data_IF_448244841594
#
_entry.id   IF_448244841594
#
_cell.length_a   1.000
_cell.length_b   1.000
_cell.length_c   1.000
_cell.angle_alpha   90.00
_cell.angle_beta   90.00
_cell.angle_gamma   90.00
#
_symmetry.space_group_name_H-M   'P 1'
#
loop_
_entity.id
_entity.type
_entity.pdbx_description
1 polymer ?
#
# COMPACT_ATOMS: atom_id res chain seq x y z
N UNK A 1 26.78 39.11 51.24
CA UNK A 1 24.86 39.11 50.80
C UNK A 1 25.33 39.23 49.16
N UNK A 2 24.85 38.45 48.57
CA UNK A 2 24.25 37.99 47.18
C UNK A 2 24.46 38.39 46.44
N UNK A 3 25.73 38.06 45.50
CA UNK A 3 25.14 37.79 44.15
C UNK A 3 23.96 37.08 43.81
N UNK A 4 22.89 37.88 43.21
CA UNK A 4 21.69 37.35 42.78
C UNK A 4 21.81 37.01 41.04
N UNK A 5 22.31 35.96 41.17
CA UNK A 5 22.25 34.90 39.88
C UNK A 5 20.73 35.35 39.44
N UNK A 6 20.57 36.12 38.32
CA UNK A 6 19.03 36.10 37.29
C UNK A 6 19.16 35.24 36.43
N UNK A 7 18.33 33.55 36.90
CA UNK A 7 18.19 32.53 35.88
C UNK A 7 16.74 33.22 35.09
N UNK A 8 17.35 33.75 33.54
CA UNK A 8 16.46 33.53 32.82
C UNK A 8 16.67 32.62 31.85
N UNK A 9 15.76 31.40 31.79
CA UNK A 9 15.69 30.80 30.51
C UNK A 9 14.97 30.82 29.44
N UNK A 10 14.92 31.36 28.26
CA UNK A 10 14.45 31.45 27.24
C UNK A 10 14.89 31.29 26.04
N UNK A 11 15.84 30.32 25.24
CA UNK A 11 15.60 30.41 24.00
C UNK A 11 15.51 28.93 24.18
N UNK A 12 14.54 27.95 23.88
CA UNK A 12 14.23 26.91 22.99
C UNK A 12 14.61 27.55 21.35
N UNK A 13 15.63 27.07 21.40
CA UNK A 13 16.48 27.20 19.99
C UNK A 13 16.00 26.13 19.60
N UNK A 14 14.98 25.36 18.56
CA UNK A 14 14.95 24.18 17.65
C UNK A 14 16.09 23.76 17.70
N UNK A 15 16.38 22.26 17.94
CA UNK A 15 17.16 21.69 17.71
C UNK A 15 17.32 21.50 16.05
N UNK A 16 17.83 22.35 15.32
CA UNK A 16 18.10 21.33 13.63
C UNK A 16 19.43 20.44 14.07
N UNK A 17 18.89 19.41 13.88
CA UNK A 17 19.36 18.30 13.91
C UNK A 17 19.12 17.96 13.10
N UNK A 18 19.96 18.52 11.84
CA UNK A 18 20.17 18.08 10.37
C UNK A 18 21.70 17.59 10.42
N UNK A 19 21.44 16.23 10.44
CA UNK A 19 22.99 15.36 9.81
C UNK A 19 22.85 14.49 11.43
N UNK A 20 22.83 12.99 11.44
CA UNK A 20 23.20 12.27 11.33
C UNK A 20 22.44 11.00 11.06
N UNK A 21 22.37 10.26 10.52
CA UNK A 21 22.14 9.02 10.54
C UNK A 21 20.89 7.80 10.91
N UNK A 22 19.88 8.50 10.40
CA UNK A 22 18.62 8.19 10.29
C UNK A 22 18.20 7.28 8.91
N UNK A 23 18.80 5.81 8.70
CA UNK A 23 18.20 5.07 8.10
C UNK A 23 16.90 5.28 8.32
N UNK A 24 16.26 6.26 7.27
CA UNK A 24 15.02 6.17 6.77
C UNK A 24 14.86 4.93 5.90
N UNK A 25 14.89 3.75 6.71
CA UNK A 25 14.44 2.65 6.25
C UNK A 25 13.20 2.29 5.31
N UNK A 26 13.55 2.45 4.04
CA UNK A 26 12.43 2.76 3.24
C UNK A 26 10.79 2.12 3.17
N UNK A 27 10.49 2.58 4.58
CA UNK A 27 8.72 2.32 5.06
C UNK A 27 7.90 2.71 3.79
N UNK A 28 8.30 3.12 2.27
CA UNK A 28 7.28 3.70 1.50
C UNK A 28 6.85 2.36 0.38
N UNK A 29 5.45 2.06 1.08
CA UNK A 29 4.47 1.04 0.58
C UNK A 29 4.93 1.26 -0.82
N UNK A 30 5.21 2.38 -1.66
CA UNK A 30 5.82 2.74 -2.93
C UNK A 30 6.02 1.38 -3.25
N UNK A 31 7.73 1.18 -2.70
CA UNK A 31 8.71 0.28 -3.39
C UNK A 31 8.40 -0.76 -3.08
N UNK A 32 7.85 -1.71 -1.83
CA UNK A 32 7.18 -2.84 -2.43
C UNK A 32 5.77 -3.08 -3.42
N UNK A 33 5.12 -1.27 -3.58
CA UNK A 33 4.01 -1.89 -4.72
C UNK A 33 4.92 -1.99 -6.11
N UNK A 34 5.86 -1.29 -6.33
CA UNK A 34 6.85 -1.01 -7.33
C UNK A 34 7.45 -2.50 -7.78
N UNK A 35 7.97 -3.23 -6.82
CA UNK A 35 8.44 -4.82 -6.60
C UNK A 35 7.86 -5.69 -6.98
N UNK A 36 6.68 -5.41 -6.23
CA UNK A 36 5.14 -6.45 -6.65
C UNK A 36 4.70 -6.61 -7.90
N UNK A 37 4.41 -5.31 -8.54
CA UNK A 37 4.77 -4.74 -9.88
C UNK A 37 5.45 -5.44 -10.91
N UNK A 38 6.74 -5.37 -10.39
CA UNK A 38 7.90 -6.18 -11.09
C UNK A 38 8.05 -7.40 -11.31
N UNK A 39 7.76 -8.38 -10.42
CA UNK A 39 7.53 -9.66 -10.12
C UNK A 39 6.68 -10.06 -11.07
N UNK A 40 5.19 -9.66 -10.74
CA UNK A 40 3.62 -9.89 -11.36
C UNK A 40 4.56 -9.81 -12.81
N UNK A 41 4.99 -8.94 -13.63
CA UNK A 41 4.92 -8.65 -15.12
C UNK A 41 6.18 -9.60 -15.63
N UNK A 42 7.09 -10.04 -14.56
CA UNK A 42 8.01 -11.47 -14.83
C UNK A 42 7.16 -12.82 -14.36
N UNK A 43 5.89 -13.00 -14.42
CA UNK A 43 5.50 -13.93 -14.28
C UNK A 43 5.56 -14.90 -12.57
N UNK A 44 6.23 -14.04 -11.90
CA UNK A 44 6.72 -14.38 -10.40
C UNK A 44 5.50 -14.12 -9.18
N UNK A 45 4.57 -14.58 -9.62
CA UNK A 45 3.30 -14.02 -8.75
C UNK A 45 3.24 -14.08 -6.88
N UNK A 46 4.16 -15.33 -6.53
CA UNK A 46 4.67 -15.88 -5.57
C UNK A 46 5.04 -14.48 -4.84
N UNK A 47 6.30 -13.74 -5.19
CA UNK A 47 7.54 -12.87 -5.25
C UNK A 47 6.71 -11.71 -4.48
N UNK A 48 5.25 -11.54 -6.20
CA UNK A 48 4.60 -10.13 -6.37
C UNK A 48 3.96 -10.21 -4.98
N UNK A 49 3.10 -11.39 -4.96
CA UNK A 49 1.92 -11.42 -3.32
C UNK A 49 2.60 -10.93 -2.41
N UNK A 50 4.24 -11.43 -2.23
CA UNK A 50 4.78 -11.30 -0.57
C UNK A 50 5.25 -9.66 -0.52
N UNK A 51 5.57 -9.18 -1.49
CA UNK A 51 5.95 -7.27 -1.79
C UNK A 51 4.09 -6.86 -1.55
N UNK A 52 3.33 -7.56 -2.28
CA UNK A 52 1.75 -6.49 -1.95
C UNK A 52 1.58 -6.32 -0.75
N UNK A 53 1.63 -7.86 -0.31
CA UNK A 53 0.55 -8.24 1.55
C UNK A 53 2.07 -7.20 2.28
N UNK A 54 3.13 -7.10 2.07
CA UNK A 54 3.76 -6.08 2.90
C UNK A 54 3.51 -4.72 2.66
N UNK A 55 3.64 -3.94 1.35
CA UNK A 55 2.95 -2.80 1.07
C UNK A 55 1.64 -2.33 1.57
N UNK A 56 0.75 -3.09 1.94
CA UNK A 56 -0.74 -3.53 2.28
C UNK A 56 -0.34 -3.30 3.84
N UNK A 57 0.21 -4.39 4.63
CA UNK A 57 1.02 -4.06 5.72
C UNK A 57 1.64 -2.83 6.31
N UNK A 58 2.20 -1.88 5.84
CA UNK A 58 2.91 -0.86 5.94
C UNK A 58 1.68 0.84 5.58
N UNK A 59 0.57 0.28 4.60
CA UNK A 59 -0.34 1.18 4.45
C UNK A 59 -1.57 0.56 4.29
N UNK A 60 -2.25 0.27 5.03
CA UNK A 60 -3.50 -0.16 5.27
C UNK A 60 -4.80 0.05 4.53
N UNK A 61 -4.67 1.17 3.83
CA UNK A 61 -5.59 2.25 3.21
C UNK A 61 -5.12 2.80 2.12
N UNK A 62 -3.88 1.92 1.39
CA UNK A 62 -3.37 1.65 -0.12
C UNK A 62 -4.28 1.15 -1.13
N UNK A 63 -4.62 2.15 -1.92
CA UNK A 63 -5.77 1.05 -2.96
C UNK A 63 -5.01 0.21 -4.39
N UNK A 64 -4.30 1.29 -4.45
CA UNK A 64 -3.28 0.43 -5.39
C UNK A 64 -2.39 -0.81 -5.03
N UNK A 65 -1.95 -0.77 -3.82
CA UNK A 65 -1.46 -1.92 -3.44
C UNK A 65 -2.38 -3.38 -3.66
N UNK A 66 -3.76 -3.27 -3.15
CA UNK A 66 -4.68 -3.83 -2.93
C UNK A 66 -5.26 -4.10 -4.51
N UNK A 67 -5.15 -3.14 -5.41
CA UNK A 67 -5.84 -3.44 -6.68
C UNK A 67 -4.42 -4.25 -7.42
N UNK A 68 -3.12 -3.89 -7.34
CA UNK A 68 -2.18 -5.16 -8.03
C UNK A 68 -2.27 -6.20 -7.19
N UNK A 69 -2.67 -6.65 -6.41
CA UNK A 69 -2.51 -7.92 -5.19
C UNK A 69 -4.24 -8.42 -6.26
N UNK A 70 -4.60 -7.82 -6.54
CA UNK A 70 -6.53 -8.52 -7.18
C UNK A 70 -5.78 -8.96 -8.33
N UNK A 71 -4.90 -7.85 -9.43
CA UNK A 71 -4.91 -8.65 -10.40
C UNK A 71 -3.85 -9.52 -10.77
N UNK A 72 -2.93 -10.01 -9.52
CA UNK A 72 -1.91 -11.53 -9.72
C UNK A 72 -2.68 -12.25 -9.19
N UNK A 73 -3.68 -12.25 -8.40
CA UNK A 73 -4.66 -13.69 -8.21
C UNK A 73 -5.62 -13.80 -9.07
N UNK A 74 -6.26 -12.49 -10.17
CA UNK A 74 -6.39 -13.14 -11.26
C UNK A 74 -5.13 -13.71 -12.33
N UNK A 75 -4.71 -13.49 -12.52
CA UNK A 75 -3.42 -14.39 -13.40
C UNK A 75 -2.90 -15.30 -13.09
N UNK A 76 -3.58 -15.67 -11.47
CA UNK A 76 -2.89 -16.92 -10.95
C UNK A 76 -4.64 -17.68 -11.06
N UNK A 77 -5.50 -17.40 -11.55
CA UNK A 77 -7.14 -17.68 -11.97
C UNK A 77 -7.61 -18.44 -10.32
N UNK A 78 -6.91 -17.63 -9.33
CA UNK A 78 -7.57 -17.23 -8.12
C UNK A 78 -8.47 -16.16 -7.74
N UNK A 79 -9.61 -16.56 -8.53
CA UNK A 79 -10.87 -15.31 -8.45
C UNK A 79 -11.28 -15.05 -7.19
N UNK A 80 -11.49 -15.90 -6.07
CA UNK A 80 -12.34 -15.84 -4.89
C UNK A 80 -11.21 -14.61 -4.12
N UNK A 81 -9.59 -14.58 -4.26
CA UNK A 81 -9.24 -14.15 -3.64
C UNK A 81 -8.85 -12.87 -4.24
N UNK A 82 -9.19 -12.97 -5.83
CA UNK A 82 -9.08 -11.36 -6.85
C UNK A 82 -10.24 -10.31 -5.99
N UNK A 83 -11.39 -10.94 -5.92
CA UNK A 83 -12.73 -10.36 -5.58
C UNK A 83 -12.17 -9.74 -3.82
N UNK A 84 -11.86 -10.29 -2.98
CA UNK A 84 -11.89 -9.77 -1.66
C UNK A 84 -10.27 -8.52 -2.26
N UNK A 85 -9.48 -8.43 -2.89
CA UNK A 85 -8.38 -7.73 -2.99
C UNK A 85 -8.99 -6.54 -3.93
N UNK A 86 -9.52 -6.85 -5.39
CA UNK A 86 -10.48 -5.78 -5.48
C UNK A 86 -11.24 -4.89 -4.99
N UNK A 87 -12.12 -5.52 -4.23
CA UNK A 87 -13.04 -5.07 -3.53
C UNK A 87 -12.52 -4.07 -2.46
N UNK A 88 -11.06 -4.52 -1.66
CA UNK A 88 -11.08 -3.70 -0.71
C UNK A 88 -10.01 -2.60 -1.43
N UNK A 89 -9.40 -2.55 -2.80
CA UNK A 89 -9.00 -1.76 -3.49
C UNK A 89 -10.07 -0.24 -3.81
N UNK A 90 -11.54 -1.00 -4.20
CA UNK A 90 -12.40 -0.17 -4.45
C UNK A 90 -12.94 0.64 -2.86
N UNK A 91 -13.30 0.24 -2.03
CA UNK A 91 -13.25 0.66 -0.97
C UNK A 91 -12.24 1.87 -0.22
N UNK A 92 -11.30 1.55 -0.75
CA UNK A 92 -9.77 2.04 0.05
C UNK A 92 -9.98 3.54 -1.20
N UNK A 93 -10.27 3.36 -2.31
CA UNK A 93 -9.78 4.50 -3.36
C UNK A 93 -11.12 5.19 -3.41
N UNK A 94 -12.60 5.01 -3.23
CA UNK A 94 -13.78 5.69 -3.00
C UNK A 94 -13.47 6.77 -1.31
N UNK A 95 -12.95 6.54 -0.08
CA UNK A 95 -12.59 7.32 0.79
C UNK A 95 -11.75 8.50 0.79
N UNK A 96 -11.22 9.01 -0.42
CA UNK A 96 -10.30 10.03 -0.77
C UNK A 96 -10.05 10.27 -1.66
N UNK A 97 -11.55 10.93 -2.60
CA UNK A 97 -11.16 11.78 -3.50
C UNK A 97 -10.36 11.56 -5.04
N UNK A 98 -10.63 10.40 -5.89
CA UNK A 98 -9.72 10.40 -7.20
C UNK A 98 -11.26 10.22 -8.13
N UNK A 99 -11.78 10.20 -8.84
CA UNK A 99 -12.76 9.69 -9.96
C UNK A 99 -12.05 9.12 -10.90
N UNK A 100 -10.99 8.40 -10.46
CA UNK A 100 -10.49 7.67 -11.68
C UNK A 100 -10.79 5.81 -11.39
N UNK A 101 -11.11 5.41 -10.44
CA UNK A 101 -11.50 4.34 -9.86
C UNK A 101 -12.25 3.26 -10.90
N UNK A 102 -12.27 3.48 -12.70
CA UNK A 102 -13.04 2.74 -13.57
C UNK A 102 -12.55 1.35 -13.46
N UNK A 103 -11.13 1.59 -14.04
CA UNK A 103 -10.23 0.36 -13.80
C UNK A 103 -10.35 -0.89 -13.20
N UNK A 104 -10.42 -0.34 -11.42
CA UNK A 104 -10.96 -1.30 -10.41
C UNK A 104 -12.00 -2.08 -10.56
N UNK A 105 -13.54 -2.04 -10.98
CA UNK A 105 -14.38 -2.36 -10.96
C UNK A 105 -14.79 -3.28 -12.62
N UNK A 106 -13.67 -3.01 -13.39
CA UNK A 106 -13.67 -3.67 -14.59
C UNK A 106 -13.59 -5.07 -14.36
N UNK A 107 -11.95 -4.58 -13.53
CA UNK A 107 -10.95 -6.51 -13.09
C UNK A 107 -11.85 -6.70 -11.82
N UNK A 108 -12.59 -6.08 -10.88
CA UNK A 108 -13.67 -7.01 -10.13
C UNK A 108 -14.70 -7.59 -10.68
N UNK A 109 -15.57 -6.86 -11.43
CA UNK A 109 -16.40 -7.50 -12.49
C UNK A 109 -16.04 -8.57 -13.05
N UNK A 110 -14.71 -8.90 -13.81
CA UNK A 110 -14.20 -10.03 -14.30
C UNK A 110 -13.71 -10.82 -13.22
N UNK A 111 -13.24 -10.71 -12.27
CA UNK A 111 -13.36 -11.47 -11.15
C UNK A 111 -14.27 -12.27 -11.05
N UNK A 112 -15.58 -11.90 -10.33
CA UNK A 112 -16.97 -12.25 -10.40
C UNK A 112 -17.45 -13.34 -10.97
N UNK A 113 -17.65 -12.86 -12.79
CA UNK A 113 -17.55 -13.56 -13.94
C UNK A 113 -16.93 -14.81 -14.37
N UNK A 114 -15.93 -14.91 -14.02
CA UNK A 114 -15.17 -16.25 -13.73
C UNK A 114 -15.32 -16.71 -12.45
N UNK A 115 -15.67 -16.06 -11.65
CA UNK A 115 -15.99 -17.13 -10.48
C UNK A 115 -17.22 -17.92 -10.12
N UNK A 116 -18.37 -17.19 -11.03
CA UNK A 116 -19.19 -18.19 -10.78
C UNK A 116 -18.86 -19.07 -11.80
N UNK A 117 -18.01 -18.84 -12.85
CA UNK A 117 -18.13 -19.87 -14.06
C UNK A 117 -17.48 -21.61 -13.40
N UNK A 118 -16.91 -21.01 -12.07
CA UNK A 118 -15.86 -22.28 -11.45
C UNK A 118 -16.53 -23.11 -10.98
N UNK A 119 -18.08 -22.10 -9.73
CA UNK A 119 -18.92 -23.11 -8.76
C UNK A 119 -20.02 -23.46 -9.49
N UNK A 120 -20.53 -23.61 -10.53
CA UNK A 120 -20.83 -24.35 -11.93
C UNK A 120 -20.62 -25.46 -12.56
N UNK A 121 -19.07 -26.18 -12.63
CA UNK A 121 -18.39 -26.93 -13.50
C UNK A 121 -18.77 -28.39 -11.86
#
# INVERSE_FOLDING_TARGET
MTETSIDIPLAIVPNTNTSNGIEIQDKKPLKYISSGRSYARNGNYSDAITNLKHAIHLQPSNSEAFYYLGLVYLEKRQYGDAIEALKAAIQNSNTGQNENTNHYYFKYAFACQNNDQLEEA
#
